data_IF_100558324043
#
_entry.id   IF_100558324043
#
_cell.length_a   1.000
_cell.length_b   1.000
_cell.length_c   1.000
_cell.angle_alpha   90.00
_cell.angle_beta   90.00
_cell.angle_gamma   90.00
#
_symmetry.space_group_name_H-M   'P 1'
#
loop_
_entity.id
_entity.type
_entity.pdbx_description
1 polymer ?
#
# COMPACT_ATOMS: atom_id res chain seq x y z
N UNK A 1 24.41 -22.29 -9.06
CA UNK A 1 23.45 -23.96 -8.16
C UNK A 1 22.28 -23.79 -8.18
N UNK A 2 21.48 -25.03 -8.67
CA UNK A 2 19.79 -25.20 -9.33
C UNK A 2 19.85 -25.35 -7.42
N UNK A 3 18.40 -24.50 -7.08
CA UNK A 3 18.40 -24.66 -5.54
C UNK A 3 17.43 -26.38 -5.64
N UNK A 4 18.15 -27.06 -4.96
CA UNK A 4 17.72 -29.02 -4.96
C UNK A 4 15.82 -28.31 -4.17
N UNK A 5 15.27 -28.59 -5.07
CA UNK A 5 13.81 -28.93 -4.43
C UNK A 5 13.58 -30.29 -3.66
N UNK A 6 13.89 -31.14 -2.63
CA UNK A 6 13.84 -32.18 -2.21
C UNK A 6 12.41 -32.85 -2.04
N UNK A 7 12.25 -33.79 -2.62
CA UNK A 7 10.72 -34.21 -3.12
C UNK A 7 10.49 -35.35 -2.28
N UNK A 8 11.08 -35.19 -0.99
CA UNK A 8 10.79 -36.07 0.20
C UNK A 8 10.49 -35.57 1.66
N UNK A 9 9.03 -35.25 1.54
CA UNK A 9 8.63 -35.18 2.93
C UNK A 9 6.73 -34.71 2.87
N UNK A 10 6.04 -34.47 1.60
CA UNK A 10 5.43 -33.29 1.74
C UNK A 10 3.73 -33.94 1.42
N UNK A 11 3.90 -35.30 1.02
CA UNK A 11 3.14 -36.44 1.06
C UNK A 11 1.93 -36.90 2.40
N UNK A 12 2.73 -36.78 3.17
CA UNK A 12 1.62 -37.23 4.36
C UNK A 12 1.89 -36.42 5.69
N UNK A 13 1.26 -34.51 5.20
CA UNK A 13 1.05 -33.98 6.26
C UNK A 13 -0.37 -33.06 5.89
N UNK A 14 -1.07 -33.19 4.23
CA UNK A 14 -2.01 -32.27 4.22
C UNK A 14 -3.12 -33.32 4.78
N UNK A 15 -4.18 -33.33 5.96
CA UNK A 15 -5.95 -33.97 5.69
C UNK A 15 -6.56 -33.24 4.86
N UNK A 16 -6.33 -34.83 4.15
CA UNK A 16 -7.70 -34.25 2.89
C UNK A 16 -8.86 -33.59 3.29
N UNK A 17 -9.32 -33.17 4.48
CA UNK A 17 -10.62 -32.60 4.90
C UNK A 17 -10.98 -30.99 4.88
N UNK A 18 -9.52 -30.41 4.18
CA UNK A 18 -9.50 -28.85 4.67
C UNK A 18 -9.14 -28.19 3.45
N UNK A 19 -9.55 -28.63 1.85
CA UNK A 19 -8.89 -28.35 0.43
C UNK A 19 -10.13 -27.33 0.16
N UNK A 20 -9.37 -26.32 -0.77
CA UNK A 20 -10.25 -25.80 -0.90
C UNK A 20 -10.63 -25.28 -2.95
N UNK A 21 -11.40 -25.43 -3.55
CA UNK A 21 -11.17 -24.47 -4.53
C UNK A 21 -11.51 -23.06 -5.14
N UNK A 22 -10.42 -22.92 -5.49
CA UNK A 22 -10.14 -21.11 -5.73
C UNK A 22 -9.65 -20.47 -7.07
N UNK A 23 -10.82 -19.77 -7.68
CA UNK A 23 -10.56 -18.92 -8.78
C UNK A 23 -10.08 -19.62 -9.97
N UNK A 24 -11.09 -21.04 -10.59
CA UNK A 24 -10.78 -22.07 -11.46
C UNK A 24 -8.98 -22.33 -11.59
N UNK A 25 -8.79 -22.49 -10.56
CA UNK A 25 -7.27 -22.65 -10.30
C UNK A 25 -7.49 -24.35 -10.87
N UNK A 26 -6.76 -25.33 -11.72
CA UNK A 26 -6.74 -26.44 -11.77
C UNK A 26 -6.90 -27.85 -10.89
N UNK A 27 -6.61 -27.49 -9.38
CA UNK A 27 -5.71 -28.50 -8.36
C UNK A 27 -6.31 -27.62 -7.14
N UNK A 28 -7.03 -28.49 -6.55
CA UNK A 28 -7.57 -27.94 -5.36
C UNK A 28 -6.31 -27.21 -4.13
N UNK A 29 -6.32 -26.42 -3.62
CA UNK A 29 -5.44 -25.64 -3.06
C UNK A 29 -5.72 -26.28 -1.47
N UNK A 30 -4.30 -26.85 -0.48
CA UNK A 30 -4.42 -27.45 0.69
C UNK A 30 -3.94 -26.79 1.65
N UNK A 31 -4.32 -26.60 2.64
CA UNK A 31 -3.25 -26.04 4.12
C UNK A 31 -1.92 -26.37 3.83
N UNK A 32 -1.00 -25.18 4.21
CA UNK A 32 0.63 -25.55 3.93
C UNK A 32 1.29 -25.08 4.86
N UNK A 33 2.87 -25.36 5.14
CA UNK A 33 3.24 -25.21 6.42
C UNK A 33 4.56 -23.25 5.72
N UNK A 34 4.92 -22.71 6.19
CA UNK A 34 5.72 -21.86 5.68
C UNK A 34 7.03 -22.14 5.66
N UNK A 35 7.64 -22.40 4.56
CA UNK A 35 9.22 -22.99 4.65
C UNK A 35 10.19 -21.89 4.09
N UNK A 36 9.59 -21.05 3.54
CA UNK A 36 10.18 -19.72 2.53
C UNK A 36 9.62 -18.95 2.63
N UNK A 37 10.07 -17.50 2.25
CA UNK A 37 9.60 -16.45 1.99
C UNK A 37 8.32 -16.79 0.50
N UNK A 38 7.14 -16.50 0.59
CA UNK A 38 6.02 -16.50 -0.14
C UNK A 38 5.16 -15.54 -0.97
N UNK A 39 4.98 -15.33 -2.07
CA UNK A 39 3.93 -14.25 -1.85
C UNK A 39 2.81 -14.75 -2.84
N UNK A 40 1.77 -14.01 -2.31
CA UNK A 40 0.39 -14.12 -1.87
C UNK A 40 0.01 -13.89 -3.27
N UNK A 41 -0.40 -15.03 -4.71
CA UNK A 41 -1.14 -14.63 -5.83
C UNK A 41 -2.32 -13.91 -6.04
N UNK A 42 -2.89 -13.64 -4.75
CA UNK A 42 -4.19 -12.97 -4.87
C UNK A 42 -3.94 -10.90 -4.64
N UNK A 43 -3.32 -11.10 -3.42
CA UNK A 43 -2.61 -9.70 -3.07
C UNK A 43 -1.19 -9.25 -3.28
N UNK A 44 -0.37 -9.72 -4.01
CA UNK A 44 1.18 -9.84 -4.19
C UNK A 44 1.71 -9.54 -2.75
N UNK A 45 1.21 -9.32 -1.65
CA UNK A 45 1.69 -9.60 -0.17
C UNK A 45 2.81 -10.51 0.23
N UNK A 46 3.70 -10.72 0.73
CA UNK A 46 4.53 -11.88 1.78
C UNK A 46 3.28 -12.48 2.71
N UNK A 47 3.58 -13.28 2.54
CA UNK A 47 2.75 -14.31 3.54
C UNK A 47 3.82 -14.97 4.71
N UNK A 48 3.47 -13.70 5.47
CA UNK A 48 4.04 -14.01 7.02
C UNK A 48 3.50 -15.06 8.26
N UNK A 49 2.10 -15.19 8.37
CA UNK A 49 1.33 -15.98 8.81
C UNK A 49 0.71 -16.84 8.13
N UNK A 50 0.90 -17.90 8.98
CA UNK A 50 -0.05 -19.05 8.72
C UNK A 50 -1.70 -19.33 9.31
N UNK A 51 -2.39 -19.69 8.79
CA UNK A 51 -2.21 -20.71 7.94
C UNK A 51 -2.68 -20.09 6.50
N UNK A 52 -2.02 -21.09 5.29
CA UNK A 52 -1.75 -20.31 4.44
C UNK A 52 -2.49 -21.48 3.37
N UNK A 53 -2.82 -21.36 2.26
CA UNK A 53 -3.59 -22.28 1.69
C UNK A 53 -2.38 -22.70 -0.30
N UNK A 54 -1.86 -23.61 -0.46
CA UNK A 54 -0.95 -23.98 -1.83
C UNK A 54 -1.22 -24.76 -2.37
N UNK A 55 -1.05 -24.60 -3.34
CA UNK A 55 -0.71 -25.91 -4.46
C UNK A 55 0.76 -25.92 -5.04
N UNK A 56 1.38 -26.75 -4.58
CA UNK A 56 2.84 -27.14 -4.66
C UNK A 56 3.49 -26.82 -6.15
N UNK A 57 2.59 -27.62 -6.77
CA UNK A 57 3.21 -28.01 -8.29
C UNK A 57 2.95 -26.72 -8.90
N UNK A 58 2.06 -26.09 -8.61
CA UNK A 58 1.74 -24.54 -9.69
C UNK A 58 2.44 -23.76 -9.09
N UNK A 59 3.22 -23.55 -7.85
CA UNK A 59 3.57 -22.57 -6.21
C UNK A 59 2.62 -21.34 -6.83
N UNK A 60 1.23 -21.70 -6.44
CA UNK A 60 0.63 -20.86 -6.17
C UNK A 60 -0.40 -21.14 -4.74
N UNK A 61 0.13 -19.74 -3.86
CA UNK A 61 0.10 -19.77 -2.63
C UNK A 61 -1.01 -18.48 -2.11
N UNK A 62 -1.30 -18.33 -0.87
CA UNK A 62 -2.80 -17.45 -0.88
C UNK A 62 -2.81 -17.24 1.06
N UNK A 63 -3.03 -16.27 1.30
CA UNK A 63 -3.18 -16.10 2.53
C UNK A 63 -4.94 -16.35 2.55
N UNK A 64 -4.82 -17.19 4.09
CA UNK A 64 -6.27 -17.36 4.46
C UNK A 64 -7.18 -16.67 4.13
N UNK A 65 -7.24 -15.43 4.18
CA UNK A 65 -7.91 -14.07 4.14
C UNK A 65 -8.43 -14.07 2.70
N UNK A 66 -7.36 -14.12 2.19
CA UNK A 66 -7.32 -14.13 0.44
C UNK A 66 -8.11 -15.31 -0.18
N UNK A 67 -8.24 -16.14 0.43
CA UNK A 67 -8.53 -17.35 0.05
C UNK A 67 -10.07 -17.47 0.11
N UNK A 68 -11.22 -16.86 0.89
CA UNK A 68 -11.73 -16.69 1.73
C UNK A 68 -12.76 -15.01 0.99
N UNK A 69 -11.85 -14.64 -0.08
CA UNK A 69 -12.58 -13.60 -0.88
C UNK A 69 -13.69 -14.44 -1.43
N UNK A 70 -14.61 -13.07 -1.49
CA UNK A 70 -15.83 -13.70 -2.47
C UNK A 70 -15.82 -13.91 -3.55
N UNK A 71 -15.82 -14.89 -4.69
CA UNK A 71 -15.22 -15.07 -6.12
C UNK A 71 -16.83 -14.32 -6.60
N UNK A 72 -17.63 -13.91 -6.06
CA UNK A 72 -18.63 -12.66 -7.09
C UNK A 72 -18.36 -11.48 -6.12
N UNK A 73 -18.83 -10.62 -6.53
CA UNK A 73 -18.55 -9.12 -6.01
C UNK A 73 -19.55 -8.45 -6.66
N UNK A 74 -20.46 -7.52 -6.14
CA UNK A 74 -21.69 -6.59 -6.06
C UNK A 74 -21.14 -5.41 -5.76
N UNK A 75 -20.33 -4.32 -6.75
CA UNK A 75 -19.67 -3.19 -6.62
C UNK A 75 -20.04 -1.99 -6.53
N UNK A 76 -20.11 -1.10 -5.35
CA UNK A 76 -20.95 0.48 -5.84
C UNK A 76 -20.35 1.18 -7.13
N UNK A 77 -18.72 0.78 -7.58
CA UNK A 77 -18.45 1.56 -8.76
C UNK A 77 -18.95 0.81 -10.04
N UNK A 78 -19.62 -0.21 -10.00
CA UNK A 78 -20.22 -1.40 -11.19
C UNK A 78 -21.55 -1.67 -10.33
N UNK A 79 -22.47 -0.89 -10.05
CA UNK A 79 -23.75 -1.48 -9.44
C UNK A 79 -24.57 -2.60 -10.53
N UNK A 80 -24.79 -2.23 -12.18
CA UNK A 80 -25.27 -2.58 -12.96
C UNK A 80 -24.82 -4.37 -13.05
N UNK A 81 -23.79 -4.64 -12.61
CA UNK A 81 -23.39 -6.11 -12.88
C UNK A 81 -22.13 -6.69 -11.68
N UNK A 82 -22.26 -7.57 -11.65
CA UNK A 82 -21.14 -8.31 -11.20
C UNK A 82 -19.92 -8.77 -11.35
N UNK A 83 -18.97 -8.27 -10.64
CA UNK A 83 -17.71 -8.13 -10.83
C UNK A 83 -17.45 -9.87 -10.15
N UNK A 84 -16.31 -10.64 -10.84
CA UNK A 84 -15.97 -11.57 -10.32
C UNK A 84 -14.51 -11.58 -10.42
N UNK A 85 -14.02 -12.31 -9.35
CA UNK A 85 -12.56 -12.31 -9.19
C UNK A 85 -12.26 -13.24 -10.05
N UNK A 86 -10.90 -12.89 -10.62
CA UNK A 86 -9.96 -13.90 -11.58
C UNK A 86 -8.44 -13.67 -11.19
N UNK A 87 -8.04 -15.07 -11.43
CA UNK A 87 -6.67 -15.09 -10.86
C UNK A 87 -5.83 -14.30 -12.49
N UNK A 88 -4.41 -13.73 -12.06
CA UNK A 88 -3.40 -13.19 -12.50
C UNK A 88 -3.92 -13.20 -14.16
N UNK A 89 -4.08 -11.99 -14.67
CA UNK A 89 -4.32 -12.12 -16.12
C UNK A 89 -2.66 -11.89 -16.92
N UNK A 90 -2.19 -12.30 -18.25
CA UNK A 90 -1.03 -12.15 -18.90
C UNK A 90 -0.99 -10.66 -19.59
N UNK A 91 -1.48 -9.42 -19.09
CA UNK A 91 -1.54 -8.95 -20.11
C UNK A 91 -1.37 -7.11 -19.29
N UNK A 92 -1.63 -6.44 -20.23
CA UNK A 92 -1.10 -4.76 -19.66
C UNK A 92 -2.58 -4.28 -19.43
N UNK A 93 -3.27 -4.56 -18.30
CA UNK A 93 -4.46 -4.34 -17.82
C UNK A 93 -4.46 -3.10 -16.38
N UNK A 94 -5.19 -2.25 -16.10
CA UNK A 94 -5.17 -1.47 -15.39
C UNK A 94 -6.38 -1.66 -14.43
N UNK A 95 -6.19 -1.36 -13.13
CA UNK A 95 -6.93 -1.25 -12.09
C UNK A 95 -8.16 0.05 -12.95
N UNK A 96 -9.58 0.23 -12.57
CA UNK A 96 -10.18 1.29 -13.38
C UNK A 96 -10.16 2.50 -12.50
N UNK A 97 -9.97 2.19 -11.01
CA UNK A 97 -9.91 3.01 -9.72
C UNK A 97 -8.95 3.72 -9.63
N UNK A 98 -7.67 2.75 -9.65
CA UNK A 98 -6.53 3.35 -9.00
C UNK A 98 -5.21 3.41 -10.45
N UNK A 99 -5.33 3.17 -11.75
CA UNK A 99 -4.74 2.90 -12.53
C UNK A 99 -3.46 2.17 -12.35
N UNK A 100 -3.23 1.63 -11.25
CA UNK A 100 -2.40 0.79 -10.99
C UNK A 100 -2.46 -0.12 -11.95
N UNK A 101 -1.20 -0.81 -12.96
CA UNK A 101 -0.86 -1.61 -13.62
C UNK A 101 -1.00 -2.94 -13.03
N UNK A 102 -1.60 -4.11 -13.20
CA UNK A 102 -1.92 -5.33 -13.26
C UNK A 102 -0.46 -5.88 -13.93
N UNK A 103 0.49 -5.42 -14.21
CA UNK A 103 2.02 -6.09 -14.69
C UNK A 103 2.45 -6.67 -13.11
N UNK A 104 3.03 -7.94 -13.74
CA UNK A 104 3.64 -8.66 -12.08
C UNK A 104 2.40 -9.40 -11.62
N UNK A 105 1.21 -9.26 -12.14
CA UNK A 105 -0.04 -10.75 -11.94
C UNK A 105 -0.90 -10.27 -10.69
N UNK A 106 -1.17 -9.69 -10.33
CA UNK A 106 -2.08 -9.16 -9.28
C UNK A 106 -3.74 -9.93 -9.43
N UNK A 107 -4.56 -10.55 -8.71
CA UNK A 107 -5.72 -10.98 -8.98
C UNK A 107 -6.76 -9.57 -9.31
N UNK A 108 -7.79 -9.75 -9.92
CA UNK A 108 -8.06 -8.76 -10.01
C UNK A 108 -9.93 -9.23 -10.09
N UNK A 109 -10.74 -8.04 -9.40
CA UNK A 109 -12.27 -8.15 -9.96
C UNK A 109 -13.15 -7.81 -11.43
N UNK A 110 -12.94 -8.27 -12.34
CA UNK A 110 -13.46 -8.03 -13.52
C UNK A 110 -15.25 -8.43 -13.84
N UNK A 111 -15.39 -7.27 -14.88
CA UNK A 111 -17.11 -7.54 -15.75
C UNK A 111 -16.66 -8.23 -16.53
N UNK A 112 -17.54 -9.01 -16.85
CA UNK A 112 -18.25 -10.06 -18.28
C UNK A 112 -18.51 -9.20 -18.98
N UNK A 113 -19.04 -8.52 -18.77
CA UNK A 113 -19.94 -7.46 -19.54
C UNK A 113 -19.59 -6.42 -20.22
N UNK A 114 -18.99 -5.52 -19.25
CA UNK A 114 -18.05 -4.29 -19.21
C UNK A 114 -16.31 -4.90 -19.54
N UNK A 115 -15.80 -3.61 -20.10
CA UNK A 115 -13.81 -3.74 -19.44
C UNK A 115 -13.53 -3.57 -18.46
N UNK A 116 -14.66 -3.12 -17.63
CA UNK A 116 -14.01 -3.14 -15.99
C UNK A 116 -13.34 -3.62 -15.31
N UNK A 117 -11.73 -3.86 -14.70
CA UNK A 117 -11.45 -4.13 -13.61
C UNK A 117 -10.95 -3.22 -12.39
N UNK A 118 -11.16 -4.10 -11.22
CA UNK A 118 -10.78 -3.70 -9.52
C UNK A 118 -9.77 -4.31 -9.01
N UNK A 119 -8.59 -3.47 -8.70
CA UNK A 119 -7.11 -4.67 -8.04
C UNK A 119 -8.08 -4.70 -6.75
N UNK A 120 -7.65 -5.77 -5.89
CA UNK A 120 -7.88 -6.00 -4.80
C UNK A 120 -8.48 -5.11 -4.15
N UNK A 121 -7.31 -4.27 -4.01
CA UNK A 121 -7.32 -3.05 -3.12
C UNK A 121 -8.34 -1.99 -3.19
N UNK A 122 -9.12 -1.94 -4.48
CA UNK A 122 -9.78 -0.58 -4.75
C UNK A 122 -11.29 -1.54 -4.65
N UNK A 123 -11.60 -3.03 -4.67
CA UNK A 123 -12.60 -3.75 -4.18
C UNK A 123 -13.16 -3.66 -2.96
N UNK A 124 -12.31 -3.26 -1.93
CA UNK A 124 -12.62 -2.87 -0.56
C UNK A 124 -12.70 -1.14 -0.61
N UNK A 125 -13.26 -0.35 -1.29
CA UNK A 125 -13.23 0.67 -1.32
C UNK A 125 -14.90 1.48 -1.72
N UNK A 126 -15.43 1.95 -0.76
CA UNK A 126 -16.38 2.60 -0.70
C UNK A 126 -16.59 4.00 -1.04
N UNK A 127 -17.47 4.47 -2.25
CA UNK A 127 -17.52 5.78 -2.67
C UNK A 127 -18.66 6.59 -1.61
N UNK A 128 -18.33 7.23 -0.54
CA UNK A 128 -19.19 8.01 0.48
C UNK A 128 -19.14 9.16 0.70
N UNK A 129 -18.34 9.54 -0.54
CA UNK A 129 -17.96 11.26 -0.48
C UNK A 129 -18.98 11.97 -1.17
N UNK A 130 -20.17 12.24 -0.39
CA UNK A 130 -21.00 13.82 -1.55
C UNK A 130 -20.81 15.05 -2.07
N UNK A 131 -19.95 15.49 -3.28
CA UNK A 131 -19.75 16.88 -3.53
C UNK A 131 -20.66 17.32 -4.70
N UNK A 132 -21.20 18.43 -4.32
CA UNK A 132 -22.02 19.68 -5.01
C UNK A 132 -21.93 19.47 -6.70
N UNK A 133 -20.63 19.53 -6.85
CA UNK A 133 -19.92 19.52 -8.09
C UNK A 133 -20.29 18.45 -8.93
N UNK A 134 -20.36 17.07 -8.27
CA UNK A 134 -19.93 16.03 -8.97
C UNK A 134 -22.12 15.13 -8.49
N UNK A 135 -22.46 14.48 -9.55
CA UNK A 135 -23.56 13.66 -8.69
C UNK A 135 -23.59 12.62 -8.41
N UNK A 136 -22.15 12.01 -8.15
CA UNK A 136 -22.32 10.62 -7.80
C UNK A 136 -21.35 10.77 -6.37
N UNK A 137 -21.10 9.99 -5.83
CA UNK A 137 -20.37 10.01 -4.31
C UNK A 137 -19.01 9.52 -5.17
N UNK A 138 -17.68 9.95 -4.38
CA UNK A 138 -16.80 10.01 -4.46
C UNK A 138 -15.80 8.98 -3.64
N UNK A 139 -14.89 8.17 -4.26
CA UNK A 139 -13.88 7.44 -3.63
C UNK A 139 -12.55 8.01 -3.47
N UNK A 140 -11.97 7.84 -2.08
CA UNK A 140 -10.60 8.60 -2.04
C UNK A 140 -9.50 7.41 -2.08
N UNK A 141 -9.16 7.76 -3.48
CA UNK A 141 -7.86 6.52 -3.69
C UNK A 141 -6.37 6.99 -3.98
N UNK A 142 -5.99 6.35 -3.69
CA UNK A 142 -4.43 6.45 -4.71
C UNK A 142 -4.23 6.29 -5.56
N UNK A 143 -3.67 6.63 -6.48
CA UNK A 143 -3.45 6.75 -8.08
C UNK A 143 -2.53 6.49 -8.20
N UNK A 144 -2.05 5.97 -9.37
CA UNK A 144 -1.25 5.48 -9.94
C UNK A 144 -0.88 5.94 -11.87
N UNK A 145 -1.58 7.27 -12.13
CA UNK A 145 -1.89 7.59 -12.90
C UNK A 145 -0.59 7.95 -13.97
N UNK A 146 -0.71 7.77 -15.07
CA UNK A 146 0.81 8.30 -15.87
C UNK A 146 0.28 9.98 -16.28
N UNK A 147 -0.72 10.22 -16.25
CA UNK A 147 -1.44 11.48 -17.65
C UNK A 147 -2.64 11.74 -16.60
N UNK A 148 -3.17 12.37 -15.36
CA UNK A 148 -5.11 12.26 -15.17
C UNK A 148 -4.54 13.98 -14.94
N UNK A 149 -5.84 14.68 -15.37
CA UNK A 149 -6.01 15.75 -14.85
C UNK A 149 -7.12 16.00 -13.55
N UNK A 150 -6.94 16.68 -12.56
CA UNK A 150 -8.28 17.06 -11.98
C UNK A 150 -9.37 18.14 -12.89
N UNK A 151 -10.54 17.84 -12.48
CA UNK A 151 -12.01 17.77 -13.00
C UNK A 151 -11.89 19.31 -12.66
N UNK A 152 -11.34 19.80 -11.75
CA UNK A 152 -11.99 20.78 -10.90
C UNK A 152 -10.52 22.48 -10.99
N UNK A 153 -9.36 22.43 -11.00
CA UNK A 153 -8.09 22.96 -11.19
C UNK A 153 -7.38 22.74 -12.21
N UNK A 154 -7.91 21.95 -13.27
CA UNK A 154 -7.32 21.27 -14.32
C UNK A 154 -5.74 21.21 -14.34
N UNK A 155 -5.26 20.83 -13.70
CA UNK A 155 -3.87 20.52 -12.91
C UNK A 155 -3.26 18.91 -12.86
N UNK A 156 -2.57 18.43 -13.51
CA UNK A 156 -2.06 16.92 -13.84
C UNK A 156 -2.00 16.70 -11.96
N UNK A 157 -2.78 15.33 -11.60
CA UNK A 157 -2.73 14.28 -10.64
C UNK A 157 -1.55 13.30 -10.79
N UNK A 158 -0.78 13.54 -10.07
CA UNK A 158 0.64 12.90 -9.82
C UNK A 158 0.37 11.64 -9.52
N UNK A 159 1.44 10.40 -9.96
CA UNK A 159 1.76 9.42 -9.89
C UNK A 159 1.52 9.07 -8.18
N UNK A 160 1.13 8.54 -7.55
CA UNK A 160 1.06 8.14 -6.23
C UNK A 160 0.24 8.91 -5.27
N UNK A 161 0.04 10.15 -5.98
CA UNK A 161 -1.42 10.92 -5.36
C UNK A 161 -2.47 10.51 -4.65
N UNK A 162 -2.99 11.22 -3.56
CA UNK A 162 -4.28 10.84 -2.52
C UNK A 162 -5.20 11.67 -3.91
N UNK A 163 -6.74 10.97 -4.24
CA UNK A 163 -7.21 11.48 -5.35
C UNK A 163 -8.80 11.06 -4.88
N UNK A 164 -9.71 12.03 -5.55
CA UNK A 164 -11.44 11.68 -5.16
C UNK A 164 -11.30 11.65 -6.30
N UNK A 165 -11.94 10.04 -6.57
CA UNK A 165 -12.48 9.51 -7.69
C UNK A 165 -13.92 9.07 -7.73
N UNK A 166 -14.89 9.37 -9.01
CA UNK A 166 -16.28 8.64 -9.56
C UNK A 166 -15.75 7.46 -10.53
N UNK A 167 -15.11 6.38 -10.29
CA UNK A 167 -15.29 5.18 -11.57
C UNK A 167 -16.07 5.45 -12.44
N UNK A 168 -18.07 5.42 -12.13
CA UNK A 168 -18.66 5.71 -13.13
C UNK A 168 -18.27 6.29 -14.07
N UNK A 169 -17.54 7.58 -13.58
CA UNK A 169 -17.77 9.00 -14.29
C UNK A 169 -16.69 9.17 -15.04
N UNK A 170 -15.69 8.05 -14.27
CA UNK A 170 -14.04 8.47 -14.45
C UNK A 170 -13.83 10.24 -14.24
N UNK A 171 -14.21 10.56 -13.59
CA UNK A 171 -14.30 11.77 -12.99
C UNK A 171 -13.28 11.72 -11.63
N UNK A 172 -11.97 12.76 -11.72
CA UNK A 172 -10.96 12.60 -10.60
C UNK A 172 -10.73 14.04 -9.90
N UNK A 173 -10.62 14.25 -8.92
CA UNK A 173 -10.33 15.51 -8.51
C UNK A 173 -9.27 15.66 -7.25
N UNK A 174 -9.00 16.49 -7.27
CA UNK A 174 -8.03 16.53 -6.10
C UNK A 174 -8.41 16.50 -4.68
N UNK A 175 -8.10 16.37 -3.22
CA UNK A 175 -8.71 16.35 -2.16
C UNK A 175 -9.00 18.02 -2.04
N UNK A 176 -8.04 19.27 -2.39
CA UNK A 176 -7.64 20.33 -2.18
C UNK A 176 -8.72 21.19 -3.16
N UNK A 177 -9.13 20.76 -3.98
CA UNK A 177 -10.16 21.25 -5.05
C UNK A 177 -11.62 21.15 -4.54
N UNK A 178 -12.07 20.12 -4.14
CA UNK A 178 -13.54 19.91 -3.40
C UNK A 178 -14.50 20.26 -2.18
N UNK A 179 -13.21 20.65 -1.11
CA UNK A 179 -14.18 20.56 -0.05
C UNK A 179 -12.76 21.20 0.92
N UNK A 180 -13.64 22.00 1.87
CA UNK A 180 -13.20 22.44 3.36
C UNK A 180 -12.61 21.03 3.74
N UNK A 181 -11.84 20.63 3.90
CA UNK A 181 -11.60 19.66 4.72
C UNK A 181 -11.31 20.50 5.82
N UNK A 182 -11.82 19.25 6.76
CA UNK A 182 -11.69 19.64 8.48
C UNK A 182 -10.58 20.39 8.44
N UNK A 183 -11.10 21.21 9.14
CA UNK A 183 -9.06 22.26 9.50
C UNK A 183 -8.37 21.71 10.28
N UNK A 184 -9.39 21.01 11.45
CA UNK A 184 -8.96 20.36 12.38
C UNK A 184 -9.90 18.91 12.88
N UNK A 185 -9.04 18.01 12.81
CA UNK A 185 -9.45 16.51 13.41
C UNK A 185 -9.14 15.94 14.49
N UNK A 186 -10.09 15.21 15.21
CA UNK A 186 -10.08 14.42 16.48
C UNK A 186 -9.53 13.15 16.65
N UNK A 187 -8.51 12.74 16.06
CA UNK A 187 -7.91 11.26 15.50
C UNK A 187 -7.53 10.61 16.99
N UNK A 188 -7.62 9.37 16.96
CA UNK A 188 -6.95 8.39 18.03
C UNK A 188 -5.62 9.43 18.82
N UNK A 189 -5.14 10.31 18.18
CA UNK A 189 -4.17 11.51 19.30
C UNK A 189 -4.91 12.04 20.27
N UNK A 190 -4.19 12.07 21.06
CA UNK A 190 -4.80 13.12 22.05
C UNK A 190 -4.77 14.71 21.99
N UNK A 191 -4.45 15.15 20.71
CA UNK A 191 -4.88 16.80 20.45
C UNK A 191 -5.47 16.30 18.79
N UNK A 192 -5.77 17.54 18.84
CA UNK A 192 -6.32 18.41 17.38
C UNK A 192 -5.24 18.31 16.00
N UNK A 193 -5.82 17.40 15.29
CA UNK A 193 -4.28 17.67 14.25
C UNK A 193 -5.04 18.24 13.03
N UNK A 194 -4.10 19.55 12.92
CA UNK A 194 -4.69 20.55 11.48
C UNK A 194 -4.38 20.13 10.45
N UNK A 195 -4.97 20.33 9.13
CA UNK A 195 -5.03 20.23 7.98
C UNK A 195 -3.53 21.06 7.80
N UNK A 196 -2.69 20.79 7.26
CA UNK A 196 -1.38 21.78 6.64
C UNK A 196 -0.95 21.28 5.28
N UNK A 197 -0.42 22.37 4.52
CA UNK A 197 0.25 21.99 3.15
C UNK A 197 1.70 21.86 3.20
N UNK A 198 2.09 20.48 3.08
CA UNK A 198 3.67 20.12 3.11
C UNK A 198 4.55 20.87 2.15
N UNK A 199 4.06 22.56 1.77
CA UNK A 199 5.08 22.91 1.17
C UNK A 199 6.59 23.48 2.23
N UNK A 200 6.41 23.14 3.06
CA UNK A 200 7.64 23.52 4.21
C UNK A 200 8.05 22.43 4.67
N UNK A 201 8.56 21.46 3.98
CA UNK A 201 10.02 20.73 4.42
C UNK A 201 10.96 20.48 3.46
N UNK A 202 11.85 21.90 3.63
CA UNK A 202 13.02 21.89 2.54
C UNK A 202 14.06 20.38 3.27
N UNK A 203 14.34 19.85 2.37
CA UNK A 203 15.33 19.27 2.15
C UNK A 203 16.05 18.51 3.06
N UNK A 204 15.94 17.15 3.72
CA UNK A 204 17.14 16.56 4.10
C UNK A 204 16.62 15.63 5.41
N UNK A 205 15.46 15.39 5.73
CA UNK A 205 14.54 14.27 6.51
C UNK A 205 13.97 13.49 5.94
N UNK A 206 13.65 11.85 6.24
CA UNK A 206 12.82 10.82 5.82
C UNK A 206 11.74 11.27 6.38
N UNK A 207 10.64 11.60 5.58
CA UNK A 207 8.99 12.10 6.20
C UNK A 207 8.16 10.58 6.23
N UNK A 208 7.69 10.22 7.52
CA UNK A 208 7.21 9.00 7.57
C UNK A 208 5.74 10.11 8.02
N UNK A 209 4.63 8.83 7.60
CA UNK A 209 3.21 9.27 7.75
C UNK A 209 3.16 8.45 9.32
N UNK A 210 2.41 9.12 10.63
CA UNK A 210 3.13 8.54 11.84
C UNK A 210 2.00 7.43 12.27
N UNK A 211 0.91 7.41 11.17
CA UNK A 211 -0.75 6.40 11.21
C UNK A 211 -0.04 5.07 10.40
N UNK A 212 0.57 4.85 9.05
CA UNK A 212 1.00 3.81 8.44
C UNK A 212 2.33 3.63 8.57
N UNK A 213 3.63 4.49 8.93
CA UNK A 213 4.93 4.48 9.03
C UNK A 213 5.66 4.70 7.47
N UNK A 214 5.01 4.88 6.15
CA UNK A 214 5.46 4.87 5.56
C UNK A 214 5.78 5.54 4.86
N UNK A 215 6.80 6.13 4.27
CA UNK A 215 7.45 7.33 3.23
C UNK A 215 6.50 8.50 2.90
N UNK A 216 6.06 10.12 3.12
CA UNK A 216 5.18 10.44 3.29
C UNK A 216 5.63 11.17 1.57
N UNK A 217 4.46 11.07 0.61
CA UNK A 217 4.68 12.01 -0.61
C UNK A 217 4.97 13.09 -0.24
N UNK A 218 5.89 14.04 -1.04
CA UNK A 218 6.41 15.51 -0.47
C UNK A 218 5.33 16.07 -1.55
N UNK A 219 5.07 17.38 -0.89
CA UNK A 219 4.24 18.92 -1.38
C UNK A 219 2.60 17.87 -1.28
N UNK A 220 2.10 17.37 -0.75
CA UNK A 220 1.30 16.66 -0.53
C UNK A 220 0.44 17.11 1.11
N UNK A 221 -0.37 17.55 0.81
CA UNK A 221 -1.38 17.82 2.12
C UNK A 221 -0.87 16.68 3.14
N UNK A 222 -1.27 17.21 4.88
CA UNK A 222 -0.90 16.36 5.39
C UNK A 222 -1.83 17.01 7.01
N UNK A 223 -2.13 15.85 7.84
CA UNK A 223 -2.62 16.29 8.99
C UNK A 223 -2.16 16.48 10.19
N UNK A 224 -1.16 17.64 10.41
CA UNK A 224 -0.07 17.73 11.80
C UNK A 224 -0.78 17.62 12.79
N UNK A 225 -0.05 17.63 13.84
CA UNK A 225 -0.48 18.38 15.12
C UNK A 225 0.44 19.35 15.39
N UNK A 226 -0.14 20.60 16.22
CA UNK A 226 1.00 21.69 16.45
C UNK A 226 1.57 21.61 18.05
N UNK A 227 0.96 20.18 18.88
CA UNK A 227 1.58 20.30 20.07
C UNK A 227 2.61 18.97 20.70
N UNK A 228 2.67 17.98 19.34
CA UNK A 228 3.92 16.78 19.11
C UNK A 228 4.23 16.38 17.61
N UNK A 229 5.09 16.21 16.63
CA UNK A 229 5.51 15.46 15.87
C UNK A 229 4.81 14.46 15.34
N UNK A 230 3.44 14.67 15.74
CA UNK A 230 2.60 13.68 15.02
C UNK A 230 2.16 13.87 13.51
N UNK A 231 2.69 13.48 12.58
CA UNK A 231 1.53 14.08 11.24
C UNK A 231 1.56 12.73 10.31
N UNK A 232 0.74 13.15 9.84
CA UNK A 232 0.04 11.66 8.98
C UNK A 232 -0.67 11.96 7.43
N UNK A 233 -0.10 11.58 6.55
CA UNK A 233 -0.26 12.01 5.18
C UNK A 233 -2.10 11.46 5.26
N UNK A 234 -2.78 12.71 3.94
CA UNK A 234 -4.19 12.80 4.01
C UNK A 234 -5.08 11.91 3.69
N UNK A 235 -4.43 11.06 3.41
CA UNK A 235 -5.15 9.34 3.09
C UNK A 235 -5.19 8.80 4.39
N UNK A 236 -4.39 8.34 4.97
CA UNK A 236 -4.29 7.68 6.61
C UNK A 236 -5.36 8.82 7.18
N UNK A 237 -5.07 10.12 7.71
CA UNK A 237 -6.04 10.25 8.48
C UNK A 237 -7.36 10.71 7.96
N UNK A 238 -7.51 10.90 6.62
CA UNK A 238 -9.03 10.82 6.21
C UNK A 238 -10.09 9.34 6.38
N UNK A 239 -8.80 8.25 6.33
CA UNK A 239 -9.27 6.81 6.63
C UNK A 239 -9.97 6.67 7.72
N UNK A 240 -9.38 7.14 8.93
CA UNK A 240 -9.55 7.03 10.09
C UNK A 240 -10.75 7.81 10.76
N UNK A 241 -10.98 9.14 10.06
CA UNK A 241 -12.47 9.71 10.22
C UNK A 241 -13.18 9.40 9.56
N UNK A 242 -13.07 9.09 8.25
CA UNK A 242 -13.96 8.62 7.15
C UNK A 242 -15.51 8.45 7.91
N UNK A 243 -15.37 7.54 8.62
CA UNK A 243 -16.70 6.83 9.51
C UNK A 243 -17.84 8.01 10.03
N UNK A 244 -16.71 9.26 10.70
CA UNK A 244 -17.45 10.08 11.06
C UNK A 244 -17.75 11.22 10.11
N UNK A 245 -17.54 11.31 9.56
CA UNK A 245 -17.36 12.80 8.50
C UNK A 245 -18.56 12.01 7.66
N UNK A 246 -19.26 10.61 7.23
CA UNK A 246 -20.30 10.09 6.56
C UNK A 246 -21.54 10.38 7.72
N UNK A 247 -21.29 10.32 9.08
CA UNK A 247 -22.56 10.22 10.12
C UNK A 247 -22.95 11.82 9.83
N UNK A 248 -21.71 13.08 10.43
CA UNK A 248 -22.72 14.29 9.58
C UNK A 248 -23.41 14.87 9.10
N UNK A 249 -23.80 13.56 8.08
CA UNK A 249 -25.04 13.95 6.93
C UNK A 249 -26.29 13.71 7.32
N UNK A 250 -26.26 12.60 8.59
CA UNK A 250 -27.82 12.38 8.51
C UNK A 250 -28.15 12.21 10.42
N UNK A 251 -29.13 12.92 10.92
CA UNK A 251 -29.69 13.06 12.21
C UNK A 251 -29.09 12.58 13.28
N UNK A 252 -29.30 13.88 14.07
CA UNK A 252 -29.85 13.89 15.69
C UNK A 252 -30.07 12.60 16.35
N UNK A 253 -29.24 11.58 17.07
CA UNK A 253 -29.27 10.48 17.68
C UNK A 253 -28.61 10.04 18.75
N UNK A 254 -29.52 10.42 20.02
CA UNK A 254 -28.41 10.28 20.93
C UNK A 254 -28.32 8.58 20.97
N UNK A 255 -27.17 7.98 21.88
CA UNK A 255 -26.72 7.07 22.33
C UNK A 255 -25.57 7.19 23.49
N UNK A 256 -26.66 6.00 24.67
CA UNK A 256 -26.16 6.51 26.03
C UNK A 256 -24.34 5.30 26.04
N UNK A 257 -23.73 5.71 26.88
CA UNK A 257 -22.30 5.39 27.39
C UNK A 257 -22.88 4.32 28.14
N UNK A 258 -21.89 3.26 28.20
CA UNK A 258 -22.21 2.48 29.31
C UNK A 258 -20.64 1.39 29.40
N UNK A 259 -19.82 1.95 29.83
CA UNK A 259 -18.94 1.09 30.16
C UNK A 259 -18.75 -0.01 31.21
N UNK A 260 -18.37 -1.10 30.27
CA UNK A 260 -18.14 -2.38 31.27
C UNK A 260 -16.65 -3.31 30.93
N UNK A 261 -15.87 -3.52 31.49
CA UNK A 261 -14.63 -3.88 31.91
C UNK A 261 -15.08 -5.57 31.82
N UNK A 262 -14.29 -6.26 31.12
CA UNK A 262 -14.77 -7.87 31.31
C UNK A 262 -13.42 -8.33 31.15
N UNK A 263 -11.78 -8.47 32.12
CA UNK A 263 -11.29 -9.74 31.78
C UNK A 263 -11.26 -10.38 30.65
N UNK A 264 -10.64 -10.06 29.87
CA UNK A 264 -10.98 -11.16 28.34
C UNK A 264 -9.40 -12.21 28.40
N UNK A 265 -9.39 -13.17 28.56
CA UNK A 265 -8.19 -14.19 28.34
C UNK A 265 -7.59 -13.86 27.02
N UNK A 266 -8.28 -13.93 26.21
CA UNK A 266 -8.33 -13.21 24.95
C UNK A 266 -7.19 -12.56 24.36
N UNK A 267 -7.58 -11.14 24.97
CA UNK A 267 -6.88 -10.06 25.20
C UNK A 267 -5.23 -10.08 25.93
N UNK A 268 -5.39 -10.71 26.60
CA UNK A 268 -4.18 -10.74 27.50
C UNK A 268 -3.39 -12.02 26.62
N UNK A 269 -3.18 -12.44 25.58
CA UNK A 269 -2.41 -13.84 24.91
C UNK A 269 -2.13 -12.71 23.34
N UNK A 270 -3.27 -11.43 22.90
CA UNK A 270 -2.96 -10.45 22.15
C UNK A 270 -1.87 -9.53 22.73
N UNK A 271 -2.18 -8.68 24.03
CA UNK A 271 -0.73 -8.24 24.30
C UNK A 271 0.27 -8.88 24.39
N UNK A 272 0.49 -10.39 24.93
CA UNK A 272 1.81 -10.77 24.68
C UNK A 272 2.29 -11.01 23.39
N UNK A 273 1.11 -11.06 22.27
CA UNK A 273 2.23 -11.59 20.91
C UNK A 273 2.69 -9.77 20.18
N UNK A 274 1.22 -8.78 20.57
CA UNK A 274 2.40 -7.60 20.74
C UNK A 274 3.47 -7.22 21.23
N UNK A 275 4.02 -7.66 22.53
CA UNK A 275 4.97 -7.07 23.49
C UNK A 275 6.06 -7.93 22.41
N UNK A 276 5.95 -9.28 21.79
CA UNK A 276 7.01 -9.77 21.28
C UNK A 276 7.52 -9.37 20.18
N UNK A 277 5.95 -8.94 19.24
CA UNK A 277 6.27 -8.10 17.85
C UNK A 277 7.27 -6.52 18.16
N UNK A 278 6.76 -6.20 19.40
CA UNK A 278 7.72 -4.70 19.53
C UNK A 278 9.38 -5.17 19.89
N UNK A 279 9.44 -6.37 20.53
CA UNK A 279 11.04 -6.27 20.65
C UNK A 279 11.21 -6.48 19.33
N UNK A 280 10.45 -7.37 18.86
CA UNK A 280 11.52 -7.82 17.15
C UNK A 280 11.85 -6.57 15.97
N UNK A 281 10.25 -5.41 16.43
CA UNK A 281 11.11 -4.36 15.68
C UNK A 281 11.88 -3.66 16.30
N UNK A 282 12.45 -3.72 17.40
CA UNK A 282 13.50 -2.59 18.06
C UNK A 282 14.98 -3.39 17.73
N UNK A 283 15.20 -5.27 17.62
CA UNK A 283 15.99 -5.97 17.11
C UNK A 283 16.37 -5.24 15.73
N UNK A 284 15.20 -5.10 14.64
CA UNK A 284 15.57 -4.91 13.22
C UNK A 284 15.35 -3.27 12.94
N UNK A 285 15.37 -2.35 13.92
CA UNK A 285 15.69 -1.27 13.79
C UNK A 285 16.92 -0.87 14.29
N UNK A 286 17.47 -1.43 15.02
CA UNK A 286 19.02 -1.45 15.79
C UNK A 286 19.96 -2.37 14.47
N UNK A 287 19.39 -3.05 13.92
CA UNK A 287 20.04 -3.70 13.42
C UNK A 287 20.25 -3.16 11.59
N UNK A 288 19.17 -2.15 11.34
CA UNK A 288 19.00 -0.98 10.22
C UNK A 288 20.01 0.52 10.27
N UNK A 289 20.10 0.61 11.60
CA UNK A 289 20.99 1.39 11.84
C UNK A 289 22.33 1.10 11.82
N UNK A 290 22.87 -0.36 11.81
CA UNK A 290 24.05 -0.85 11.35
C UNK A 290 24.20 -0.66 10.37
N UNK A 291 23.50 -1.51 9.50
CA UNK A 291 23.86 -0.97 8.06
C UNK A 291 24.12 0.35 7.31
N UNK A 292 22.98 1.14 7.68
CA UNK A 292 23.10 2.47 6.88
C UNK A 292 24.42 3.21 7.84
N UNK A 293 25.32 2.90 8.90
CA UNK A 293 26.82 3.39 9.33
C UNK A 293 27.11 2.77 8.11
N UNK A 294 27.45 1.46 8.41
CA UNK A 294 28.20 0.62 7.45
C UNK A 294 28.06 1.57 5.32
N UNK A 295 27.03 1.64 4.99
CA UNK A 295 26.38 2.02 3.98
C UNK A 295 27.22 3.53 3.44
N UNK A 296 27.13 4.19 4.53
CA UNK A 296 27.78 5.39 4.70
C UNK A 296 29.39 5.44 4.95
N UNK A 297 30.28 4.31 5.71
CA UNK A 297 31.18 4.03 5.60
C UNK A 297 31.86 3.99 3.71
N UNK A 298 30.95 2.46 3.20
CA UNK A 298 31.27 2.52 1.85
C UNK A 298 30.69 3.55 0.74
N UNK A 299 30.42 4.71 0.85
CA UNK A 299 29.91 5.60 -0.01
C UNK A 299 31.24 6.69 0.27
N UNK A 300 31.52 6.98 0.98
CA UNK A 300 33.10 7.39 1.71
C UNK A 300 34.08 7.04 0.80
N UNK A 301 34.17 5.64 1.23
CA UNK A 301 34.79 5.17 0.85
C UNK A 301 35.15 5.28 -1.03
N UNK A 302 34.12 5.11 -1.24
CA UNK A 302 33.77 5.44 -3.35
C UNK A 302 34.04 6.71 -3.46
N UNK A 303 33.64 8.03 -2.44
CA UNK A 303 33.86 9.07 -2.88
C UNK A 303 35.33 9.36 -3.37
N UNK A 304 36.54 8.28 -2.37
CA UNK A 304 37.45 8.83 -2.26
C UNK A 304 38.67 7.54 -3.20
N UNK A 305 37.88 6.84 -3.73
CA UNK A 305 38.22 5.82 -4.73
C UNK A 305 37.90 6.73 -6.28
N UNK A 306 36.94 7.42 -6.54
CA UNK A 306 36.49 8.82 -7.62
C UNK A 306 37.64 9.66 -7.76
N UNK A 307 37.74 10.29 -6.57
CA UNK A 307 38.90 11.16 -6.54
C UNK A 307 39.72 10.84 -6.99
N UNK A 308 40.66 9.84 -6.35
CA UNK A 308 41.67 9.14 -6.83
C UNK A 308 41.57 8.65 -8.44
N UNK A 309 40.57 8.37 -9.31
CA UNK A 309 40.39 8.14 -10.28
C UNK A 309 40.66 9.23 -11.03
N UNK A 310 39.89 10.61 -10.61
CA UNK A 310 40.20 11.79 -11.63
C UNK A 310 41.31 12.24 -11.53
N UNK A 311 42.02 12.31 -10.83
CA UNK A 311 43.48 12.62 -10.22
C UNK A 311 44.26 11.79 -11.62
N UNK A 312 43.93 10.77 -11.52
CA UNK A 312 44.84 9.90 -12.78
C UNK A 312 44.31 10.41 -14.02
N UNK A 313 43.18 10.35 -14.34
CA UNK A 313 42.48 11.10 -15.57
C UNK A 313 43.28 12.38 -15.41
N UNK A 314 43.61 12.97 -14.92
CA UNK A 314 43.94 14.62 -15.31
C UNK A 314 45.37 13.92 -15.65
N UNK A 315 46.41 13.06 -14.75
CA UNK A 315 47.63 13.29 -15.32
C UNK A 315 47.97 12.43 -16.35
N UNK A 316 47.10 11.40 -17.06
CA UNK A 316 46.98 11.24 -18.01
C UNK A 316 46.90 12.17 -19.51
N UNK A 317 45.49 12.90 -19.25
CA UNK A 317 45.35 14.11 -20.06
C UNK A 317 46.32 15.26 -20.20
N UNK A 318 46.87 15.46 -18.90
CA UNK A 318 48.09 16.25 -19.32
C UNK A 318 49.60 15.51 -20.19
N UNK A 319 49.65 14.11 -19.45
CA UNK A 319 51.42 13.95 -20.34
C UNK A 319 51.22 13.36 -21.45
N UNK A 320 49.11 13.29 -22.06
CA UNK A 320 49.35 13.10 -23.52
C UNK A 320 49.35 14.50 -24.08
N UNK A 321 49.23 15.25 -23.37
CA UNK A 321 49.21 16.86 -24.50
C UNK A 321 50.76 17.49 -24.40
N UNK A 322 51.85 17.02 -23.45
CA UNK A 322 53.16 16.74 -23.49
C UNK A 322 53.78 16.14 -25.09
N UNK A 323 52.77 14.84 -25.90
CA UNK A 323 53.27 14.02 -26.82
C UNK A 323 53.14 14.57 -27.88
N UNK A 324 52.11 15.55 -27.98
CA UNK A 324 52.30 16.20 -29.34
C UNK A 324 52.76 17.83 -29.96
N UNK A 325 53.60 18.69 -28.77
CA UNK A 325 54.66 19.80 -28.71
C UNK A 325 55.53 19.44 -28.98
N UNK A 326 56.01 18.02 -29.61
CA UNK A 326 57.50 17.50 -29.80
C UNK A 326 58.08 17.14 -31.28
N UNK A 327 57.26 17.22 -32.39
CA UNK A 327 57.24 17.55 -33.55
C UNK A 327 57.18 18.74 -34.16
#
# INVERSE_FOLDING_TARGET
MPVKFSFDLYQNLCLPEMQIEFCNHPHPLVPCKLESKLCCNVCIQEITLLPLYGCIPCKYFLHKSCAEFEKSLKHPFHPEHTLLLRPKSSGDDWCAACCKSFVGGCSAYNCRECDLKLCIDCSLKMPNLKWEGHVHSLAFIKAYYGYTFCGFCNSPCCNGESVLHCVPCDFVVHPRCIAELPQSIEVHHRHLLFLNDSLIEDMMEDLYCSVCEKLRTPNQLVYSCNECDFVSDLYCAIQEILPDIIINNEVEGEYSNSKENLDDPVLDEIDKEISVLRDHSMVLKKTLEGLNLRAKELTQDIEKVDKDVEELEKKRTERASFSWSAD
#
